data_IF_793208349930
#
_entry.id   IF_793208349930
#
_cell.length_a   1.000
_cell.length_b   1.000
_cell.length_c   1.000
_cell.angle_alpha   90.00
_cell.angle_beta   90.00
_cell.angle_gamma   90.00
#
_symmetry.space_group_name_H-M   'P 1'
#
loop_
_entity.id
_entity.type
_entity.pdbx_description
1 polymer ?
#
# COMPACT_ATOMS: atom_id res chain seq x y z
N UNK A 1 20.02 5.20 -10.01
CA UNK A 1 20.66 4.49 -11.10
C UNK A 1 19.60 3.25 -11.43
N UNK A 2 19.02 2.58 -12.59
CA UNK A 2 17.98 1.88 -12.67
C UNK A 2 18.62 0.63 -12.60
N UNK A 3 18.16 -0.26 -11.47
CA UNK A 3 18.63 -1.61 -11.54
C UNK A 3 17.27 -2.62 -11.70
N UNK A 4 17.54 -3.46 -13.15
CA UNK A 4 16.38 -4.41 -13.35
C UNK A 4 17.22 -5.76 -13.03
N UNK A 5 16.84 -6.09 -11.91
CA UNK A 5 17.39 -7.55 -11.75
C UNK A 5 16.09 -8.38 -11.17
N UNK A 6 15.90 -9.81 -11.46
CA UNK A 6 15.08 -11.12 -11.27
C UNK A 6 15.69 -11.67 -9.61
N UNK A 7 16.43 -10.58 -9.23
CA UNK A 7 16.60 -11.26 -7.62
C UNK A 7 17.38 -10.26 -6.63
N UNK A 8 17.22 -10.47 -5.23
CA UNK A 8 17.05 -9.51 -4.59
C UNK A 8 18.20 -7.80 -4.85
N UNK A 9 17.49 -6.79 -4.97
CA UNK A 9 17.66 -5.26 -5.05
C UNK A 9 18.15 -5.02 -3.57
N UNK A 10 19.05 -4.55 -3.54
CA UNK A 10 19.86 -3.82 -2.43
C UNK A 10 20.44 -1.90 -3.38
N UNK A 11 19.31 -1.21 -2.82
CA UNK A 11 19.95 0.37 -2.91
C UNK A 11 21.18 1.00 -2.41
N UNK A 12 21.73 2.07 -2.56
CA UNK A 12 22.71 3.19 -1.89
C UNK A 12 21.99 3.86 -0.79
N UNK A 13 22.56 4.48 0.14
CA UNK A 13 21.87 5.58 1.13
C UNK A 13 21.29 6.58 0.52
N UNK A 14 21.01 7.10 -0.63
CA UNK A 14 20.13 7.86 -1.72
C UNK A 14 18.82 7.70 -2.19
N UNK A 15 17.97 8.70 -2.21
CA UNK A 15 17.05 7.95 -2.88
C UNK A 15 17.40 7.45 -4.66
N UNK A 16 17.08 6.27 -4.62
CA UNK A 16 17.08 5.21 -5.88
C UNK A 16 15.74 5.07 -6.88
N UNK A 17 15.58 4.47 -7.79
CA UNK A 17 14.46 3.82 -8.34
C UNK A 17 15.07 2.79 -8.61
N UNK A 18 14.32 1.58 -8.07
CA UNK A 18 14.30 0.28 -7.92
C UNK A 18 13.41 -0.74 -9.14
N UNK A 19 13.37 -1.63 -9.40
CA UNK A 19 11.99 -2.65 -10.60
C UNK A 19 12.25 -3.63 -10.30
N UNK A 20 11.28 -4.73 -9.50
CA UNK A 20 11.28 -6.21 -9.12
C UNK A 20 10.10 -6.48 -10.05
N UNK A 21 11.05 -7.91 -10.76
CA UNK A 21 9.86 -9.35 -11.12
C UNK A 21 9.69 -10.33 -10.76
N UNK A 22 8.81 -11.20 -11.45
CA UNK A 22 8.61 -12.39 -10.90
C UNK A 22 8.29 -12.58 -9.47
N UNK A 23 9.40 -13.18 -8.58
CA UNK A 23 9.42 -13.31 -7.30
C UNK A 23 10.49 -12.41 -6.67
N UNK A 24 10.88 -11.05 -6.83
CA UNK A 24 11.74 -10.50 -5.93
C UNK A 24 11.89 -9.99 -4.83
N UNK A 25 13.10 -9.65 -4.10
CA UNK A 25 12.86 -8.83 -3.37
C UNK A 25 13.38 -7.69 -2.89
N UNK A 26 13.28 -6.16 -3.14
CA UNK A 26 13.47 -4.50 -3.57
C UNK A 26 13.63 -4.39 -1.83
N UNK A 27 15.05 -4.17 -1.91
CA UNK A 27 14.64 -2.96 -0.66
C UNK A 27 15.52 -1.86 -0.90
N UNK A 28 15.29 -0.86 -0.51
CA UNK A 28 15.26 0.73 -0.65
C UNK A 28 16.48 1.13 0.43
N UNK A 29 16.89 0.89 1.76
CA UNK A 29 17.32 0.81 2.64
C UNK A 29 17.43 2.39 3.24
N UNK A 30 18.33 3.34 2.94
CA UNK A 30 17.70 4.82 3.47
C UNK A 30 17.65 5.65 2.04
N UNK A 31 17.03 6.87 2.26
CA UNK A 31 16.28 7.72 1.29
C UNK A 31 15.58 7.91 0.67
N UNK A 32 14.58 8.39 0.24
CA UNK A 32 13.14 8.83 -0.16
C UNK A 32 13.53 8.11 -1.58
N UNK A 33 12.97 6.74 -1.60
CA UNK A 33 13.14 5.48 -3.06
C UNK A 33 12.08 5.74 -3.27
N UNK A 34 12.15 5.33 -4.90
CA UNK A 34 10.58 4.71 -5.96
C UNK A 34 10.91 3.34 -6.09
N UNK A 35 10.33 2.31 -5.66
CA UNK A 35 10.15 0.65 -5.85
C UNK A 35 8.90 0.59 -6.62
N UNK A 36 9.45 -0.18 -7.41
CA UNK A 36 8.27 -1.05 -8.71
C UNK A 36 8.31 -2.34 -8.70
N UNK A 37 6.70 -2.78 -8.56
CA UNK A 37 6.67 -4.30 -8.71
C UNK A 37 6.23 -4.52 -10.32
N UNK A 38 6.71 -5.23 -11.05
CA UNK A 38 6.28 -5.51 -12.16
C UNK A 38 5.56 -7.13 -12.55
N UNK A 39 4.93 -7.55 -13.70
CA UNK A 39 4.65 -8.98 -14.19
C UNK A 39 4.29 -9.48 -13.31
N UNK A 40 3.99 -11.04 -13.62
CA UNK A 40 3.57 -11.99 -12.72
C UNK A 40 4.56 -12.60 -11.82
N UNK A 41 3.93 -12.43 -10.83
CA UNK A 41 4.66 -13.44 -9.14
C UNK A 41 4.16 -12.27 -8.00
N UNK A 42 5.21 -12.78 -7.26
CA UNK A 42 4.82 -12.25 -5.70
C UNK A 42 6.19 -11.62 -5.41
N UNK A 43 5.63 -10.22 -5.28
CA UNK A 43 7.37 -9.69 -4.82
C UNK A 43 7.26 -9.25 -3.70
N UNK A 44 8.11 -8.83 -2.82
CA UNK A 44 8.16 -8.31 -1.39
C UNK A 44 8.93 -6.58 -1.84
N UNK A 45 8.58 -5.44 -1.60
CA UNK A 45 9.12 -4.18 -1.53
C UNK A 45 9.07 -4.00 0.27
N UNK A 46 10.52 -3.09 -0.12
CA UNK A 46 11.18 -2.81 1.63
C UNK A 46 11.25 -1.63 1.47
N UNK A 47 10.63 -0.31 1.37
CA UNK A 47 11.05 1.44 1.58
C UNK A 47 12.63 1.27 2.15
N UNK A 48 12.47 1.15 3.74
CA UNK A 48 13.21 1.24 4.84
C UNK A 48 13.38 2.68 5.21
N UNK A 49 14.45 3.18 5.43
CA UNK A 49 14.57 5.10 6.04
C UNK A 49 13.96 5.67 5.08
N UNK A 50 12.65 6.62 5.92
CA UNK A 50 12.96 7.89 4.58
C UNK A 50 11.42 7.50 4.00
N UNK A 51 11.26 8.93 3.24
CA UNK A 51 9.53 8.72 2.98
C UNK A 51 9.51 8.51 1.36
N UNK A 52 9.35 6.87 1.41
CA UNK A 52 9.22 6.07 0.47
C UNK A 52 8.09 5.97 -1.07
N UNK A 53 8.06 5.52 -2.18
CA UNK A 53 6.70 5.78 -2.55
C UNK A 53 6.66 4.00 -3.01
N UNK A 54 6.12 3.06 -2.96
CA UNK A 54 6.04 1.70 -3.40
C UNK A 54 4.92 1.52 -3.96
N UNK A 55 5.57 0.89 -5.29
CA UNK A 55 4.27 0.67 -6.35
C UNK A 55 3.97 -0.95 -6.76
N UNK A 56 3.25 -1.62 -5.85
CA UNK A 56 2.33 -3.08 -6.25
C UNK A 56 2.16 -3.21 -7.51
N UNK A 57 1.71 -4.58 -8.16
CA UNK A 57 1.14 -5.22 -9.17
C UNK A 57 0.35 -5.39 -8.74
N UNK A 58 0.72 -7.25 -8.24
CA UNK A 58 -0.16 -8.00 -8.07
C UNK A 58 -0.37 -8.68 -6.44
N UNK A 59 0.05 -9.98 -6.18
CA UNK A 59 -0.26 -10.68 -4.82
C UNK A 59 1.55 -9.99 -4.04
N UNK A 60 1.42 -8.66 -4.38
CA UNK A 60 2.58 -8.06 -3.57
C UNK A 60 2.57 -8.09 -2.62
N UNK A 61 4.12 -7.85 -1.38
CA UNK A 61 3.85 -7.55 0.16
C UNK A 61 4.72 -6.43 -0.05
N UNK A 62 4.15 -4.89 0.55
CA UNK A 62 4.98 -3.62 0.55
C UNK A 62 5.16 -3.40 2.04
N UNK A 63 6.25 -3.05 2.08
CA UNK A 63 6.68 -2.46 3.39
C UNK A 63 7.29 -1.30 3.57
N UNK A 64 6.51 0.17 3.50
CA UNK A 64 7.24 1.24 4.00
C UNK A 64 8.24 1.77 4.86
N UNK A 65 8.09 0.40 6.30
CA UNK A 65 9.38 0.73 6.86
C UNK A 65 9.32 2.39 7.89
N UNK A 66 10.28 2.75 8.09
CA UNK A 66 10.10 3.88 8.60
C UNK A 66 9.78 5.13 7.59
N UNK A 67 9.54 6.07 7.94
CA UNK A 67 9.61 7.28 7.16
C UNK A 67 7.69 7.43 6.90
N UNK A 68 7.17 8.41 6.29
CA UNK A 68 5.64 9.20 5.56
C UNK A 68 5.69 8.36 4.58
N UNK A 69 5.08 7.48 4.25
CA UNK A 69 5.23 6.49 2.80
C UNK A 69 4.09 6.40 2.21
N UNK A 70 4.52 6.36 0.65
CA UNK A 70 3.01 6.11 0.25
C UNK A 70 3.02 4.93 -0.75
N UNK A 71 2.11 3.60 0.07
CA UNK A 71 2.36 2.48 -1.00
C UNK A 71 0.49 2.41 -1.86
N UNK A 72 1.28 2.45 -2.92
CA UNK A 72 0.05 1.73 -3.72
C UNK A 72 -0.08 0.70 -4.28
N UNK A 73 -1.16 -0.01 -4.07
CA UNK A 73 -1.57 -1.31 -3.75
C UNK A 73 -2.12 -2.06 -5.27
N UNK A 74 -1.47 -3.31 -5.63
CA UNK A 74 -1.66 -4.18 -6.62
C UNK A 74 -2.79 -4.89 -6.58
N UNK A 75 -3.30 -5.63 -7.40
CA UNK A 75 -4.58 -6.43 -7.16
C UNK A 75 -4.85 -6.93 -6.08
N UNK A 76 -4.02 -8.02 -5.21
CA UNK A 76 -3.80 -8.41 -4.32
C UNK A 76 -3.35 -8.64 -3.21
N UNK A 77 -2.80 -6.90 -2.99
CA UNK A 77 -1.39 -6.78 -2.11
C UNK A 77 -1.80 -6.71 -0.95
N UNK A 78 -0.90 -6.99 0.22
CA UNK A 78 -0.62 -6.93 1.58
C UNK A 78 0.11 -5.28 1.74
N UNK A 79 -0.19 -4.68 2.56
CA UNK A 79 0.73 -3.37 3.16
C UNK A 79 0.27 -3.37 4.26
N UNK A 80 1.78 -3.09 4.64
CA UNK A 80 2.15 -2.48 6.00
C UNK A 80 2.73 -1.36 5.79
N UNK A 81 2.56 -0.50 6.74
CA UNK A 81 3.11 1.29 6.83
C UNK A 81 4.22 1.38 7.59
N UNK A 82 4.10 1.00 8.35
CA UNK A 82 5.27 1.08 9.39
C UNK A 82 5.33 2.47 10.81
N UNK A 83 6.27 2.62 10.60
CA UNK A 83 6.52 4.02 11.09
C UNK A 83 6.67 5.31 10.61
N UNK A 84 5.47 6.30 11.10
CA UNK A 84 5.01 7.78 10.41
C UNK A 84 4.01 7.60 9.59
N UNK A 85 3.35 8.88 9.61
CA UNK A 85 2.37 8.82 8.48
C UNK A 85 2.25 8.34 6.61
N UNK A 86 1.86 7.52 7.29
CA UNK A 86 1.74 6.46 5.53
C UNK A 86 0.32 6.68 5.00
N UNK A 87 0.37 6.64 3.79
CA UNK A 87 -1.03 6.94 2.86
C UNK A 87 -0.96 5.45 1.72
N UNK A 88 -1.99 4.50 1.93
CA UNK A 88 -2.61 3.59 1.61
C UNK A 88 -2.84 3.85 0.11
N UNK A 89 -2.62 3.82 -0.54
CA UNK A 89 -3.79 4.38 -1.80
C UNK A 89 -4.20 2.66 -2.49
N UNK A 90 -5.48 2.55 -2.28
CA UNK A 90 -6.18 1.18 -2.34
C UNK A 90 -6.60 1.60 -4.02
N UNK A 91 -7.11 2.26 -4.21
CA UNK A 91 -7.82 2.58 -5.76
C UNK A 91 -7.18 3.96 -6.53
N UNK A 92 -6.54 3.35 -8.12
CA UNK A 92 -5.82 4.54 -8.90
C UNK A 92 -6.58 4.69 -10.16
N UNK A 93 -7.55 5.25 -10.87
CA UNK A 93 -8.44 5.10 -11.72
C UNK A 93 -9.28 3.97 -11.70
N UNK A 94 -8.80 2.87 -11.15
CA UNK A 94 -10.02 1.72 -11.29
C UNK A 94 -9.74 1.40 -9.51
N UNK A 95 -10.97 0.57 -9.41
CA UNK A 95 -11.36 -0.58 -8.04
C UNK A 95 -10.27 -1.91 -8.78
N UNK A 96 -9.79 -2.35 -7.08
CA UNK A 96 -8.93 -3.39 -7.14
C UNK A 96 -9.48 -4.57 -7.65
N UNK A 97 -8.99 -5.70 -8.51
CA UNK A 97 -9.26 -6.48 -9.40
C UNK A 97 -9.52 -7.92 -8.05
N UNK A 98 -8.63 -7.51 -6.89
CA UNK A 98 -8.69 -8.59 -6.33
C UNK A 98 -8.79 -7.54 -4.67
N UNK A 99 -8.93 -8.37 -3.46
CA UNK A 99 -8.80 -7.32 -2.57
C UNK A 99 -7.81 -6.93 -1.78
N UNK A 100 -7.04 -5.95 -1.51
CA UNK A 100 -5.66 -5.52 -0.71
C UNK A 100 -6.18 -5.95 0.99
N UNK A 101 -4.77 -5.64 1.97
CA UNK A 101 -4.52 -5.96 2.73
C UNK A 101 -4.26 -4.96 3.46
N UNK A 102 -4.22 -4.20 4.45
CA UNK A 102 -3.41 -3.03 5.52
C UNK A 102 -3.67 -3.79 6.98
N UNK A 103 -2.60 -4.06 7.21
CA UNK A 103 -1.97 -4.89 8.33
C UNK A 103 -1.74 -4.10 9.46
N UNK A 104 -1.51 -3.03 9.64
CA UNK A 104 -0.84 -2.18 10.90
C UNK A 104 -1.41 -0.98 10.86
N UNK A 105 -2.93 -0.40 9.76
CA UNK A 105 -3.48 0.82 9.83
C UNK A 105 -3.35 1.74 11.23
N UNK A 106 -2.92 2.90 11.47
CA UNK A 106 -2.69 3.45 12.32
C UNK A 106 -4.15 4.89 12.17
N UNK A 107 -5.12 4.38 12.93
CA UNK A 107 -6.21 5.53 12.30
C UNK A 107 -5.85 7.22 13.02
N UNK A 108 -4.96 7.05 14.15
CA UNK A 108 -4.91 8.92 14.44
C UNK A 108 -3.45 9.21 13.64
N UNK A 109 -2.95 8.42 12.94
CA UNK A 109 -1.67 8.84 11.88
C UNK A 109 -2.21 8.61 10.27
N UNK A 110 -2.38 7.34 10.10
CA UNK A 110 -2.56 7.16 8.53
C UNK A 110 -3.74 7.71 7.91
N UNK A 111 -3.61 7.53 6.21
CA UNK A 111 -4.62 7.74 5.61
C UNK A 111 -4.90 6.62 4.35
N UNK A 112 -6.39 6.39 4.09
CA UNK A 112 -6.65 5.28 3.08
C UNK A 112 -6.72 6.43 1.95
N UNK A 113 -6.45 6.40 0.59
CA UNK A 113 -6.57 6.84 -0.34
C UNK A 113 -7.20 6.28 -1.39
N UNK A 114 -8.44 6.56 -1.96
CA UNK A 114 -9.23 6.51 -3.02
C UNK A 114 -8.71 7.38 -4.11
N UNK A 115 -8.10 7.45 -5.34
CA UNK A 115 -7.94 7.91 -6.31
C UNK A 115 -8.27 7.61 -7.81
N UNK A 116 -9.68 8.46 -8.23
CA UNK A 116 -10.36 8.91 -9.20
C UNK A 116 -11.80 7.97 -8.90
N UNK A 117 -11.37 7.17 -8.36
CA UNK A 117 -13.20 6.02 -9.04
C UNK A 117 -14.12 6.48 -7.86
N UNK A 118 -13.58 6.34 -6.72
CA UNK A 118 -14.64 6.68 -5.43
C UNK A 118 -14.62 8.29 -5.14
N UNK A 119 -15.31 9.10 -4.99
CA UNK A 119 -15.53 10.53 -4.91
C UNK A 119 -15.72 10.87 -3.76
N UNK A 120 -15.74 10.25 -2.46
CA UNK A 120 -16.30 11.12 -1.00
C UNK A 120 -16.47 9.78 -0.17
N UNK A 121 -16.22 10.04 1.39
CA UNK A 121 -16.43 8.95 2.39
C UNK A 121 -17.90 8.56 2.48
N UNK A 122 -18.92 9.46 1.85
CA UNK A 122 -20.64 8.62 2.19
C UNK A 122 -20.62 7.49 0.87
N UNK A 123 -19.96 7.29 0.00
CA UNK A 123 -20.12 5.99 -0.89
C UNK A 123 -19.19 5.11 -0.30
N UNK A 124 -18.76 4.65 0.75
CA UNK A 124 -18.36 4.09 1.51
C UNK A 124 -18.97 2.78 2.43
N UNK A 125 -19.15 1.55 2.57
CA UNK A 125 -19.61 1.01 3.25
C UNK A 125 -18.73 -0.12 3.97
N UNK A 126 -18.43 0.58 4.91
CA UNK A 126 -17.42 -0.40 6.56
C UNK A 126 -17.90 -0.93 7.25
N UNK A 127 -17.87 -2.35 7.14
CA UNK A 127 -18.44 -3.60 8.02
C UNK A 127 -17.22 -4.17 8.62
N UNK A 128 -17.21 -4.80 9.99
CA UNK A 128 -16.61 -5.48 10.84
C UNK A 128 -16.13 -6.81 9.29
N UNK A 129 -14.99 -7.21 9.80
CA UNK A 129 -14.47 -8.49 9.04
C UNK A 129 -13.25 -9.29 10.24
N UNK A 130 -13.51 -10.38 10.81
CA UNK A 130 -13.04 -10.91 11.52
C UNK A 130 -12.55 -9.61 13.10
N UNK A 131 -11.53 -9.80 13.38
CA UNK A 131 -11.00 -8.82 14.24
C UNK A 131 -10.91 -7.38 13.74
N UNK A 132 -10.77 -6.95 11.97
CA UNK A 132 -10.67 -6.10 11.43
C UNK A 132 -11.68 -4.93 10.68
N UNK A 133 -11.59 -5.01 9.66
CA UNK A 133 -12.75 -3.72 8.78
C UNK A 133 -12.52 -4.67 7.58
N UNK A 134 -13.81 -4.41 6.91
CA UNK A 134 -13.92 -4.19 5.37
C UNK A 134 -14.19 -3.22 4.44
N UNK A 135 -13.89 -2.41 3.69
CA UNK A 135 -14.59 -1.53 3.13
C UNK A 135 -14.66 -1.99 1.72
N UNK A 136 -16.39 -1.68 1.08
CA UNK A 136 -16.47 -2.04 0.28
C UNK A 136 -17.48 -0.58 -0.54
N UNK A 137 -16.84 -0.45 -1.64
CA UNK A 137 -17.62 0.83 -3.05
C UNK A 137 -18.12 -0.27 -3.82
N UNK A 138 -20.00 0.44 -4.13
CA UNK A 138 -20.69 -0.45 -4.93
C UNK A 138 -20.86 -1.64 -4.54
N UNK A 139 -20.55 -2.65 -3.45
CA UNK A 139 -21.34 -3.69 -2.98
C UNK A 139 -19.50 -4.69 -2.97
N UNK A 140 -18.77 -4.01 -3.76
CA UNK A 140 -17.27 -4.62 -3.79
C UNK A 140 -16.45 -4.21 -2.73
N UNK A 141 -15.87 -5.56 -2.45
CA UNK A 141 -15.06 -5.63 -1.24
C UNK A 141 -13.40 -4.85 -2.39
N UNK A 142 -13.08 -3.75 -1.62
CA UNK A 142 -11.93 -2.86 -2.48
C UNK A 142 -10.78 -3.33 -1.34
N UNK A 143 -10.88 -2.92 0.18
CA UNK A 143 -10.10 -3.22 1.16
C UNK A 143 -10.56 -3.57 2.70
N UNK A 144 -9.65 -4.69 3.06
CA UNK A 144 -9.64 -5.14 4.39
C UNK A 144 -8.33 -4.07 4.92
N UNK A 145 -8.65 -3.98 6.69
CA UNK A 145 -7.69 -3.42 7.84
C UNK A 145 -7.58 -4.51 8.68
N UNK A 146 -6.87 -5.09 9.05
CA UNK A 146 -6.70 -5.89 9.86
C UNK A 146 -6.63 -5.32 11.44
N UNK A 147 -7.20 -5.55 12.63
CA UNK A 147 -7.18 -5.57 13.61
C UNK A 147 -8.00 -3.81 14.09
N UNK A 148 -8.34 -2.98 13.22
CA UNK A 148 -8.87 -2.07 13.03
C UNK A 148 -10.40 -2.26 12.98
N UNK A 149 -11.15 -1.58 14.09
CA UNK A 149 -12.42 -2.31 14.35
C UNK A 149 -13.27 -0.72 13.31
N UNK A 150 -14.81 -1.21 12.56
CA UNK A 150 -15.50 -0.44 11.87
C UNK A 150 -15.63 0.95 12.33
N UNK A 151 -15.96 1.53 13.44
CA UNK A 151 -16.08 2.51 14.58
C UNK A 151 -14.63 3.37 14.95
N UNK A 152 -13.47 2.90 14.83
CA UNK A 152 -12.22 3.42 14.00
C UNK A 152 -12.01 4.50 13.31
N UNK A 153 -13.01 3.82 12.03
CA UNK A 153 -13.11 4.95 10.87
C UNK A 153 -13.86 6.09 10.63
N UNK A 154 -13.70 7.14 10.32
CA UNK A 154 -13.76 7.98 10.40
C UNK A 154 -13.87 8.85 9.11
N UNK A 155 -14.44 9.71 8.83
CA UNK A 155 -14.09 10.67 7.56
C UNK A 155 -12.71 11.09 7.44
N UNK A 156 -12.76 11.23 8.12
CA UNK A 156 -10.93 11.69 8.45
C UNK A 156 -9.62 10.87 7.73
N UNK A 157 -10.36 9.71 7.89
CA UNK A 157 -9.19 8.42 7.54
C UNK A 157 -8.92 8.45 6.28
N UNK A 158 -9.89 9.01 5.56
CA UNK A 158 -10.19 9.00 3.99
C UNK A 158 -9.51 10.23 3.02
N UNK A 159 -9.09 9.94 2.33
CA UNK A 159 -9.16 10.75 1.60
C UNK A 159 -9.09 10.48 -0.04
N UNK A 160 -9.71 11.64 -0.58
CA UNK A 160 -10.53 11.05 -1.89
C UNK A 160 -10.00 12.35 -3.11
N UNK A 161 -9.19 11.34 -4.08
CA UNK A 161 -8.15 12.32 -5.09
C UNK A 161 -8.66 11.75 -6.80
#
# INVERSE_FOLDING_TARGET
MTLNINRTTVSTPKGDTLTGAGNATINGNEGNDLLLSRGVGRNTLRGGKGNDTLFGFANDQLFGDQGDDILYAGSSSRLTGGEGRDRFVVTNGSLPAGINTITDFTPDVDLIVFKGVVGRYSGLQISARGSGSVIRFDGLDVVTINNVAPARLGRENFVFE
#
